data_IF_949567770499
#
_entry.id   IF_949567770499
#
_cell.length_a   1.000
_cell.length_b   1.000
_cell.length_c   1.000
_cell.angle_alpha   90.00
_cell.angle_beta   90.00
_cell.angle_gamma   90.00
#
_symmetry.space_group_name_H-M   'P 1'
#
loop_
_entity.id
_entity.type
_entity.pdbx_description
1 polymer ?
#
# COMPACT_ATOMS: atom_id res chain seq x y z
N UNK A 1 12.18 -20.90 -4.23
CA UNK A 1 12.77 -21.10 -2.83
C UNK A 1 11.38 -20.59 -1.73
N UNK A 2 10.72 -21.69 -1.34
CA UNK A 2 9.36 -20.88 -0.59
C UNK A 2 10.28 -20.33 0.63
N UNK A 3 10.15 -18.98 0.90
CA UNK A 3 10.02 -18.58 2.11
C UNK A 3 8.95 -19.09 3.16
N UNK A 4 9.94 -19.72 4.02
CA UNK A 4 9.11 -20.25 5.17
C UNK A 4 8.53 -19.13 6.25
N UNK A 5 6.69 -18.79 5.38
CA UNK A 5 6.64 -17.56 6.79
C UNK A 5 6.29 -17.84 7.59
N UNK A 6 6.33 -19.21 8.24
CA UNK A 6 5.51 -19.98 9.25
C UNK A 6 6.23 -19.19 10.53
N UNK A 7 7.51 -19.45 11.15
CA UNK A 7 7.43 -18.61 12.25
C UNK A 7 7.39 -17.07 12.41
N UNK A 8 7.58 -16.47 11.29
CA UNK A 8 7.14 -14.63 11.53
C UNK A 8 5.48 -14.59 12.14
N UNK A 9 4.16 -15.44 11.15
CA UNK A 9 3.61 -15.44 11.99
C UNK A 9 2.85 -15.78 13.39
N UNK A 10 3.72 -16.33 14.17
CA UNK A 10 3.32 -17.02 16.26
C UNK A 10 4.18 -15.39 16.30
N UNK A 11 4.67 -14.94 15.97
CA UNK A 11 5.11 -13.73 16.31
C UNK A 11 3.91 -12.21 16.29
N UNK A 12 3.31 -12.20 15.89
CA UNK A 12 2.48 -11.56 15.32
C UNK A 12 1.19 -11.45 16.21
N UNK A 13 0.80 -12.07 16.84
CA UNK A 13 0.06 -12.39 18.25
C UNK A 13 -0.01 -11.42 19.15
N UNK A 14 1.03 -10.20 18.81
CA UNK A 14 1.13 -9.54 20.10
C UNK A 14 1.32 -8.19 19.45
N UNK A 15 0.15 -7.51 19.65
CA UNK A 15 -0.32 -6.02 18.98
C UNK A 15 0.26 -5.14 18.55
N UNK A 16 1.44 -5.33 18.28
CA UNK A 16 2.90 -4.42 17.17
C UNK A 16 2.41 -5.01 15.78
N UNK A 17 2.24 -4.41 14.97
CA UNK A 17 2.90 -4.77 13.63
C UNK A 17 3.84 -4.76 13.55
N UNK A 18 4.66 -5.78 12.47
CA UNK A 18 5.89 -5.40 12.43
C UNK A 18 6.06 -4.48 11.12
N UNK A 19 7.46 -4.32 11.04
CA UNK A 19 8.53 -3.08 9.83
C UNK A 19 8.52 -3.47 8.90
N UNK A 20 7.86 -3.29 7.46
CA UNK A 20 8.68 -3.47 6.30
C UNK A 20 9.20 -2.73 5.32
N UNK A 21 10.73 -2.95 4.64
CA UNK A 21 10.43 -2.25 3.25
C UNK A 21 10.33 -2.59 2.34
N UNK A 22 9.69 -2.35 1.52
CA UNK A 22 8.68 -2.66 0.19
C UNK A 22 8.98 -1.82 -1.00
N UNK A 23 9.72 -2.88 -2.19
CA UNK A 23 9.70 -2.13 -3.23
C UNK A 23 8.47 -2.17 -4.11
N UNK A 24 7.52 -1.09 -5.09
CA UNK A 24 6.16 -0.86 -5.13
C UNK A 24 6.72 -0.77 -6.88
N UNK A 25 7.48 -0.97 -7.14
CA UNK A 25 8.07 -0.63 -9.28
C UNK A 25 6.87 0.88 -9.24
N UNK A 26 6.88 0.49 -10.59
CA UNK A 26 5.86 1.32 -11.53
C UNK A 26 4.14 1.96 -10.99
N UNK A 27 3.63 2.86 -11.49
CA UNK A 27 2.40 3.21 -10.67
C UNK A 27 1.69 2.04 -11.76
N UNK A 28 1.81 1.64 -13.11
CA UNK A 28 1.12 0.49 -13.67
C UNK A 28 1.26 -0.65 -12.55
N UNK A 29 1.42 -1.09 -11.86
CA UNK A 29 1.39 -2.34 -11.26
C UNK A 29 0.11 -2.12 -10.30
N UNK A 30 -0.87 -1.15 -10.36
CA UNK A 30 -2.25 -1.33 -9.82
C UNK A 30 -2.93 -2.04 -11.15
N UNK A 31 -2.54 -1.93 -12.29
CA UNK A 31 -3.18 -2.57 -13.27
C UNK A 31 -2.53 -4.11 -13.51
N UNK A 32 -1.36 -4.11 -13.63
CA UNK A 32 -0.97 -5.58 -13.52
C UNK A 32 0.22 -5.57 -12.74
N UNK A 33 -0.89 -6.11 -11.76
CA UNK A 33 0.39 -6.30 -10.61
C UNK A 33 1.48 -7.85 -10.34
N UNK A 34 1.18 -8.78 -11.44
CA UNK A 34 2.19 -9.53 -11.48
C UNK A 34 2.60 -10.36 -9.64
N UNK A 35 4.11 -10.27 -9.94
CA UNK A 35 4.15 -11.61 -8.90
C UNK A 35 4.84 -10.53 -7.86
N UNK A 36 5.02 -9.02 -7.74
CA UNK A 36 4.96 -8.50 -6.36
C UNK A 36 3.52 -8.08 -5.84
N UNK A 37 2.77 -8.10 -7.07
CA UNK A 37 1.41 -7.79 -6.63
C UNK A 37 0.63 -9.02 -5.82
N UNK A 38 1.14 -9.76 -6.43
CA UNK A 38 0.61 -11.36 -5.49
C UNK A 38 1.50 -11.10 -4.13
N UNK A 39 2.30 -11.16 -4.05
CA UNK A 39 3.43 -11.13 -3.26
C UNK A 39 2.51 -10.10 -2.32
N UNK A 40 2.31 -9.14 -2.36
CA UNK A 40 2.23 -8.00 -1.04
C UNK A 40 0.22 -8.42 -0.83
N UNK A 41 -0.42 -8.93 -1.67
CA UNK A 41 -1.70 -9.39 -1.59
C UNK A 41 -1.41 -9.93 -0.06
N UNK A 42 -0.37 -11.36 -0.77
CA UNK A 42 -0.33 -12.30 0.56
C UNK A 42 -0.09 -11.63 1.79
N UNK A 43 0.70 -10.90 2.01
CA UNK A 43 0.87 -10.41 3.11
C UNK A 43 0.11 -9.32 3.87
N UNK A 44 -0.83 -8.98 2.93
CA UNK A 44 -1.60 -7.88 3.55
C UNK A 44 -2.55 -9.02 4.12
N UNK A 45 -2.98 -9.77 3.21
CA UNK A 45 -3.96 -11.34 4.28
C UNK A 45 -3.29 -12.22 5.16
N UNK A 46 -2.08 -11.94 5.00
CA UNK A 46 -1.61 -12.47 6.39
C UNK A 46 -1.01 -11.74 7.61
N UNK A 47 -1.38 -10.30 7.45
CA UNK A 47 -1.41 -9.18 9.12
C UNK A 47 -2.39 -8.90 9.58
N UNK A 48 -2.93 -8.89 10.79
CA UNK A 48 -4.36 -8.61 11.49
C UNK A 48 -4.56 -7.53 10.89
N UNK A 49 -5.90 -6.92 10.61
CA UNK A 49 -6.46 -5.96 10.40
C UNK A 49 -5.94 -4.81 11.57
N UNK A 50 -5.96 -3.86 10.71
CA UNK A 50 -5.60 -2.08 11.51
C UNK A 50 -6.74 -1.47 11.66
N UNK A 51 -6.79 -0.81 13.41
CA UNK A 51 -7.50 0.21 13.59
C UNK A 51 -7.93 1.46 12.90
N UNK A 52 -6.77 1.56 12.16
CA UNK A 52 -6.51 2.49 11.76
C UNK A 52 -5.56 2.80 10.29
N UNK A 53 -5.25 3.59 9.03
CA UNK A 53 -4.08 3.29 8.39
C UNK A 53 -4.08 4.98 8.06
N UNK A 54 -2.49 4.90 8.87
CA UNK A 54 -1.63 6.28 8.59
C UNK A 54 -0.63 6.64 7.51
N UNK A 55 -1.48 7.48 6.06
CA UNK A 55 -0.45 7.23 4.98
C UNK A 55 0.19 8.70 5.23
N UNK A 56 1.53 8.58 5.04
CA UNK A 56 2.50 9.74 4.25
C UNK A 56 3.14 9.60 3.03
N UNK A 57 2.93 10.72 2.29
CA UNK A 57 2.98 10.43 0.83
C UNK A 57 3.57 12.02 0.49
N UNK A 58 4.75 11.43 -0.50
CA UNK A 58 5.76 12.69 -1.33
C UNK A 58 5.18 13.57 -1.72
N UNK A 59 3.76 12.62 -2.32
CA UNK A 59 2.66 13.13 -3.74
C UNK A 59 2.06 14.37 -2.88
N UNK A 60 1.89 14.34 -1.64
CA UNK A 60 1.03 15.56 -0.93
C UNK A 60 1.51 16.48 -0.23
N UNK A 61 1.64 17.21 -1.08
CA UNK A 61 2.57 18.55 0.43
C UNK A 61 1.97 19.70 0.26
N UNK A 62 2.06 19.86 1.68
CA UNK A 62 1.08 21.37 2.17
C UNK A 62 2.57 21.93 3.26
N UNK A 63 2.23 23.47 3.59
CA UNK A 63 2.86 24.40 3.82
C UNK A 63 3.06 24.26 5.70
N UNK A 64 2.17 23.74 5.96
CA UNK A 64 2.11 23.21 7.33
C UNK A 64 1.74 21.49 7.52
N UNK A 65 1.58 20.87 8.61
CA UNK A 65 1.61 19.38 9.15
C UNK A 65 -0.11 19.37 8.73
N UNK A 66 -0.84 18.49 8.05
CA UNK A 66 -1.64 18.48 8.20
C UNK A 66 -2.61 16.76 7.66
N UNK A 67 -3.47 16.64 8.23
CA UNK A 67 -4.41 15.23 8.13
C UNK A 67 -5.42 15.58 7.05
N UNK A 68 -5.52 14.74 6.40
CA UNK A 68 -6.93 14.33 5.44
C UNK A 68 -7.82 13.94 6.27
N UNK A 69 -9.00 14.54 6.67
CA UNK A 69 -9.69 13.33 6.65
C UNK A 69 -11.27 14.07 6.84
N UNK A 70 -11.13 13.80 4.51
CA UNK A 70 -12.26 13.35 3.69
C UNK A 70 -13.03 11.93 3.93
N UNK A 71 -14.40 11.78 4.32
CA UNK A 71 -14.62 10.34 4.04
C UNK A 71 -14.42 9.82 3.13
N UNK A 72 -14.33 10.43 1.94
CA UNK A 72 -14.06 10.13 0.16
C UNK A 72 -13.08 10.78 -0.52
N UNK A 73 -11.91 10.51 0.11
CA UNK A 73 -10.79 11.60 -0.25
C UNK A 73 -10.46 11.33 -1.98
N UNK A 74 -10.33 12.43 -2.63
CA UNK A 74 -10.47 11.86 -4.20
C UNK A 74 -9.03 11.53 -4.27
N UNK A 75 -8.97 10.91 -5.23
CA UNK A 75 -7.83 10.02 -5.93
C UNK A 75 -6.94 11.00 -6.64
N UNK A 76 -5.32 11.16 -6.51
CA UNK A 76 -4.87 12.19 -7.11
C UNK A 76 -3.77 11.42 -8.22
N UNK A 77 -4.14 11.85 -9.44
CA UNK A 77 -3.10 10.91 -10.46
C UNK A 77 -2.02 12.68 -11.09
N UNK A 78 -1.36 12.39 -10.22
CA UNK A 78 -0.11 13.18 -10.74
C UNK A 78 0.84 13.15 -10.97
N UNK A 79 0.61 11.81 -12.25
CA UNK A 79 1.53 11.21 -13.22
C UNK A 79 1.08 11.62 -14.79
N UNK A 80 1.97 11.12 -15.82
CA UNK A 80 1.35 11.59 -17.11
C UNK A 80 2.04 10.74 -18.14
N UNK A 81 1.96 10.25 -19.22
CA UNK A 81 2.38 9.46 -20.27
C UNK A 81 2.24 7.89 -19.88
N UNK A 82 0.61 7.58 -18.98
CA UNK A 82 0.41 6.64 -18.77
C UNK A 82 -1.09 5.87 -19.57
N UNK A 83 -0.94 4.91 -20.02
CA UNK A 83 -1.81 4.22 -20.56
C UNK A 83 -3.62 4.83 -19.83
N UNK A 84 -5.01 5.40 -20.59
CA UNK A 84 -5.83 5.78 -19.91
C UNK A 84 -6.29 5.13 -19.05
N UNK A 85 -6.44 3.59 -18.53
CA UNK A 85 -6.90 3.31 -17.86
C UNK A 85 -6.51 3.33 -16.17
N UNK A 86 -5.12 4.31 -16.32
CA UNK A 86 -4.44 4.65 -15.23
C UNK A 86 -5.24 5.63 -14.31
N UNK A 87 -5.69 6.51 -14.82
CA UNK A 87 -6.42 7.68 -15.23
C UNK A 87 -7.78 7.28 -14.27
N UNK A 88 -8.26 6.30 -14.31
CA UNK A 88 -9.84 5.90 -14.63
C UNK A 88 -9.52 5.17 -12.46
N UNK A 89 -8.62 4.66 -12.17
CA UNK A 89 -7.88 4.17 -10.88
C UNK A 89 -8.77 4.89 -9.62
N UNK A 90 -9.27 4.35 -8.83
CA UNK A 90 -9.80 4.96 -7.36
C UNK A 90 -9.18 3.98 -6.22
N UNK A 91 -9.47 4.09 -5.35
CA UNK A 91 -9.27 3.23 -3.78
C UNK A 91 -10.45 3.74 -2.86
#
# INVERSE_FOLDING_TARGET
VPLAAAPYMEAMSNRTFPSFFLSHGSPTLALEPGAAGAFWKELGESLARPDAVLCISAHWMTAAPLLGAAERPKTIHDYYGFPEPMYRLSY
#
